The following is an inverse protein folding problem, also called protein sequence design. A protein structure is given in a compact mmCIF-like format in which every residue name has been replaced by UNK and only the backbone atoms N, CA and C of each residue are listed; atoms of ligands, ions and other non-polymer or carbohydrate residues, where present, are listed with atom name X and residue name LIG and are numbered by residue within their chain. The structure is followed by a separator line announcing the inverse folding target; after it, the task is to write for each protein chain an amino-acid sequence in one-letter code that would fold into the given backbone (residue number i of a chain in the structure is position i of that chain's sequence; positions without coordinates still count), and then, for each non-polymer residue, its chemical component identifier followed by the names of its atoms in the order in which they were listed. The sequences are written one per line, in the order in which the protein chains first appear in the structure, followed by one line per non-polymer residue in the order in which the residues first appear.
data_IF_597187272843
#
_entry.id   IF_597187272843
#
_cell.length_a   1.000
_cell.length_b   1.000
_cell.length_c   1.000
_cell.angle_alpha   90.00
_cell.angle_beta   90.00
_cell.angle_gamma   90.00
#
_symmetry.space_group_name_H-M   'P 1'
#
loop_
_entity.id
_entity.type
_entity.pdbx_description
1 polymer ?
#
# COMPACT_ATOMS: atom_id res chain seq x y z
N UNK A 1 -51.03 -19.62 -16.33
CA UNK A 1 -49.77 -20.24 -16.57
C UNK A 1 -48.42 -19.65 -18.15
N UNK A 2 -49.36 -19.50 -18.97
CA UNK A 2 -48.02 -18.43 -19.30
C UNK A 2 -47.39 -17.66 -19.23
N UNK A 3 -47.88 -16.61 -18.97
CA UNK A 3 -47.12 -15.65 -17.92
C UNK A 3 -45.86 -15.40 -17.00
N UNK A 4 -46.09 -16.80 -16.27
CA UNK A 4 -44.86 -17.21 -15.33
C UNK A 4 -43.52 -17.85 -15.41
N UNK A 5 -44.03 -18.27 -17.06
CA UNK A 5 -42.80 -18.79 -17.36
C UNK A 5 -41.95 -17.86 -18.10
N UNK A 6 -42.58 -16.79 -18.87
CA UNK A 6 -42.17 -15.31 -19.12
C UNK A 6 -40.97 -14.91 -17.80
N UNK A 7 -41.62 -14.92 -17.27
CA UNK A 7 -41.07 -13.78 -15.85
C UNK A 7 -39.37 -14.56 -15.29
N UNK A 8 -39.72 -15.84 -15.38
CA UNK A 8 -38.70 -16.91 -14.92
C UNK A 8 -37.25 -16.45 -15.97
N UNK A 9 -37.75 -16.02 -17.50
CA UNK A 9 -36.46 -16.58 -18.46
C UNK A 9 -35.95 -14.69 -18.29
N UNK A 10 -36.45 -13.83 -18.25
CA UNK A 10 -35.52 -12.34 -17.87
C UNK A 10 -34.79 -12.27 -16.63
N UNK A 11 -35.67 -13.00 -15.09
CA UNK A 11 -34.43 -12.97 -14.48
C UNK A 11 -33.18 -13.73 -14.58
N UNK A 12 -33.26 -14.56 -15.21
CA UNK A 12 -31.99 -15.68 -15.55
C UNK A 12 -30.94 -14.92 -16.95
N UNK A 13 -31.39 -13.89 -17.63
CA UNK A 13 -30.71 -12.99 -18.20
C UNK A 13 -29.95 -11.85 -17.38
N UNK A 14 -30.83 -10.81 -16.45
CA UNK A 14 -30.50 -10.60 -15.62
C UNK A 14 -29.13 -10.57 -14.66
N UNK A 15 -29.13 -11.44 -14.47
CA UNK A 15 -28.24 -12.68 -13.29
C UNK A 15 -26.68 -12.82 -14.33
N UNK A 16 -26.87 -12.90 -15.04
CA UNK A 16 -25.74 -13.45 -16.92
C UNK A 16 -25.24 -12.29 -16.67
N UNK A 17 -26.02 -10.99 -16.70
CA UNK A 17 -25.28 -9.85 -17.19
C UNK A 17 -24.48 -9.15 -16.51
N UNK A 18 -24.88 -9.28 -15.27
CA UNK A 18 -24.42 -8.47 -13.34
C UNK A 18 -22.52 -9.11 -13.09
N UNK A 19 -22.90 -10.56 -13.19
CA UNK A 19 -21.47 -11.50 -13.26
C UNK A 19 -20.08 -10.91 -14.06
N UNK A 20 -20.56 -10.82 -15.34
CA UNK A 20 -19.56 -10.43 -16.13
C UNK A 20 -18.87 -9.40 -16.09
N UNK A 21 -19.61 -8.22 -15.61
CA UNK A 21 -19.23 -7.01 -16.06
C UNK A 21 -17.94 -6.61 -14.08
N UNK A 22 -18.81 -7.48 -12.81
CA UNK A 22 -17.85 -6.87 -11.97
C UNK A 22 -16.64 -7.99 -12.63
N UNK A 23 -16.58 -8.52 -12.70
CA UNK A 23 -15.09 -9.53 -12.85
C UNK A 23 -14.16 -8.91 -13.89
N UNK A 24 -14.85 -8.17 -14.96
CA UNK A 24 -13.86 -7.10 -15.68
C UNK A 24 -13.86 -6.40 -15.06
N UNK A 25 -14.67 -5.46 -14.48
CA UNK A 25 -14.07 -4.25 -13.91
C UNK A 25 -13.21 -4.66 -12.26
N UNK A 26 -12.86 -5.60 -11.95
CA UNK A 26 -11.52 -6.67 -10.67
C UNK A 26 -10.57 -6.02 -11.46
N UNK A 27 -10.59 -7.05 -12.81
CA UNK A 27 -9.22 -7.30 -13.27
C UNK A 27 -8.66 -6.45 -14.46
N UNK A 28 -9.18 -5.27 -13.97
CA UNK A 28 -9.16 -3.74 -15.00
C UNK A 28 -8.44 -2.98 -13.50
N UNK A 29 -8.80 -2.95 -12.29
CA UNK A 29 -8.66 -2.55 -11.12
C UNK A 29 -7.10 -3.20 -10.11
N UNK A 30 -6.60 -4.20 -10.68
CA UNK A 30 -5.55 -5.26 -10.27
C UNK A 30 -4.77 -5.04 -11.12
N UNK A 31 -5.04 -4.68 -12.75
CA UNK A 31 -4.00 -4.55 -13.41
C UNK A 31 -3.44 -2.85 -13.29
N UNK A 32 -4.23 -1.70 -13.10
CA UNK A 32 -3.74 -0.57 -12.50
C UNK A 32 -2.78 -0.67 -11.22
N UNK A 33 -3.62 -0.86 -10.32
CA UNK A 33 -2.48 -1.42 -9.37
C UNK A 33 -1.13 -2.46 -9.43
N UNK A 34 -1.06 -2.94 -10.07
CA UNK A 34 0.34 -3.32 -10.84
C UNK A 34 1.31 -3.28 -11.54
N UNK A 35 0.22 -2.21 -12.70
CA UNK A 35 1.61 -0.89 -13.03
C UNK A 35 1.70 -0.10 -12.06
N UNK A 36 1.15 0.90 -11.32
CA UNK A 36 1.41 1.83 -10.63
C UNK A 36 2.71 1.37 -8.85
N UNK A 37 2.71 0.47 -8.85
CA UNK A 37 3.45 -0.20 -7.68
C UNK A 37 4.69 -0.33 -7.64
N UNK A 38 5.08 -0.95 -8.96
CA UNK A 38 6.71 -1.20 -9.30
C UNK A 38 7.29 -0.19 -9.41
N UNK A 39 6.43 1.11 -10.11
CA UNK A 39 7.37 2.45 -10.27
C UNK A 39 7.35 3.47 -8.98
N UNK A 40 6.26 3.51 -7.83
CA UNK A 40 6.22 3.76 -6.92
C UNK A 40 8.10 3.05 -5.80
N UNK A 41 8.12 2.04 -6.05
CA UNK A 41 8.50 1.47 -4.61
C UNK A 41 10.37 1.09 -6.07
N UNK A 42 10.07 0.93 -7.15
CA UNK A 42 11.25 1.52 -7.90
C UNK A 42 11.90 2.83 -7.39
N UNK A 43 11.25 3.74 -7.25
CA UNK A 43 11.56 5.41 -7.32
C UNK A 43 12.29 5.67 -5.60
N UNK A 44 11.77 4.40 -4.87
CA UNK A 44 11.97 4.85 -3.36
C UNK A 44 13.22 3.81 -3.30
N UNK A 45 13.21 2.86 -3.83
CA UNK A 45 14.75 2.22 -4.50
C UNK A 45 15.49 2.41 -4.51
N UNK A 46 15.59 3.70 -5.15
CA UNK A 46 16.50 4.61 -6.34
C UNK A 46 16.97 5.47 -5.07
N UNK A 47 16.32 6.08 -4.60
CA UNK A 47 16.55 7.40 -3.60
C UNK A 47 18.04 7.62 -3.15
N UNK A 48 18.93 8.45 -2.68
CA UNK A 48 19.66 9.14 -2.15
C UNK A 48 19.62 9.33 -0.69
N UNK A 49 18.80 8.19 0.10
CA UNK A 49 19.46 8.00 1.64
C UNK A 49 20.15 7.56 2.00
N UNK A 50 20.74 8.10 2.86
CA UNK A 50 22.40 7.47 3.71
C UNK A 50 22.28 6.20 4.55
N UNK A 51 22.48 5.21 4.70
CA UNK A 51 22.82 3.68 5.35
C UNK A 51 22.46 4.28 6.75
N UNK A 52 23.22 5.30 7.47
CA UNK A 52 22.39 5.81 8.73
C UNK A 52 21.37 6.40 8.74
N UNK A 53 20.42 6.95 7.62
CA UNK A 53 19.27 7.77 7.53
C UNK A 53 18.50 6.51 7.74
N UNK A 54 18.81 5.56 6.83
CA UNK A 54 17.87 4.00 6.92
C UNK A 54 17.99 3.27 7.54
N UNK A 55 19.00 3.60 8.65
CA UNK A 55 19.41 2.47 9.66
C UNK A 55 17.83 3.15 11.07
N UNK A 56 18.50 4.76 11.22
CA UNK A 56 17.60 4.96 12.04
C UNK A 56 16.14 4.92 11.32
N UNK A 57 15.84 5.34 10.61
CA UNK A 57 14.07 5.40 10.17
C UNK A 57 13.53 3.30 10.64
N UNK A 58 14.34 2.59 10.15
CA UNK A 58 14.08 0.67 10.57
C UNK A 58 14.10 1.01 12.02
N UNK A 59 14.77 1.66 13.00
CA UNK A 59 14.70 1.49 14.29
C UNK A 59 13.26 2.61 14.63
N UNK A 60 13.50 3.39 14.29
CA UNK A 60 12.22 4.15 14.52
C UNK A 60 10.65 3.17 14.08
N UNK A 61 10.53 3.02 12.82
CA UNK A 61 9.47 2.23 12.63
C UNK A 61 9.36 0.75 13.29
N UNK A 62 10.51 0.04 13.87
CA UNK A 62 10.39 -0.95 14.71
C UNK A 62 9.51 -1.21 15.90
N UNK A 63 10.09 0.37 16.53
CA UNK A 63 9.40 1.28 17.79
C UNK A 63 8.02 1.21 17.57
N UNK A 64 7.38 1.67 16.48
CA UNK A 64 6.05 1.78 15.80
C UNK A 64 5.42 0.46 15.56
N UNK A 65 5.72 -0.60 16.12
CA UNK A 65 5.78 -2.36 15.25
C UNK A 65 5.30 -1.98 14.10
N UNK A 66 5.64 -0.93 12.79
CA UNK A 66 5.53 -0.79 11.49
C UNK A 66 6.36 -1.42 10.40
N UNK A 67 7.44 -2.16 11.74
CA UNK A 67 8.74 -3.15 10.81
C UNK A 67 9.25 -4.17 11.49
N UNK A 68 8.88 -5.35 10.56
CA UNK A 68 9.21 -6.69 11.86
C UNK A 68 10.71 -6.92 11.40
N UNK A 69 11.24 -6.06 10.15
CA UNK A 69 12.92 -6.99 10.19
C UNK A 69 14.32 -6.32 10.58
N UNK A 70 15.26 -6.41 10.17
CA UNK A 70 16.62 -6.46 11.11
C UNK A 70 17.02 -4.91 10.38
N UNK A 71 17.66 -4.37 11.21
CA UNK A 71 17.90 -2.73 11.08
C UNK A 71 19.26 -2.97 10.33
N UNK A 72 19.09 -3.12 9.50
CA UNK A 72 20.28 -3.36 8.28
C UNK A 72 21.20 -2.35 7.51
N UNK A 73 20.16 -0.85 7.72
CA UNK A 73 21.10 0.36 6.70
C UNK A 73 21.00 0.35 5.52
N UNK A 74 20.20 -0.81 4.65
CA UNK A 74 20.15 -1.31 3.67
C UNK A 74 18.50 -0.72 3.41
N UNK A 75 18.13 -0.08 2.02
CA UNK A 75 16.82 0.27 1.61
C UNK A 75 16.41 -1.17 0.56
N UNK A 76 15.43 -1.84 1.55
CA UNK A 76 14.58 -2.98 0.57
C UNK A 76 13.21 -2.84 0.37
N UNK A 77 12.76 -3.65 -0.07
CA UNK A 77 11.05 -3.19 -0.39
C UNK A 77 10.47 -3.92 0.94
N UNK A 78 10.75 -4.40 1.79
CA UNK A 78 9.97 -4.79 3.58
C UNK A 78 10.32 -3.31 4.16
N UNK A 79 11.48 -2.67 4.02
CA UNK A 79 11.63 -1.30 4.57
C UNK A 79 10.77 -0.10 3.76
N UNK A 80 10.65 -0.13 2.46
CA UNK A 80 10.14 0.80 1.88
C UNK A 80 8.67 0.54 1.72
N UNK A 81 7.93 -0.50 1.95
CA UNK A 81 6.70 -0.74 2.63
C UNK A 81 6.17 -0.25 3.85
N UNK A 82 7.14 -0.42 4.51
CA UNK A 82 6.66 0.02 6.30
C UNK A 82 6.57 1.80 6.12
N UNK A 83 7.77 2.12 5.81
CA UNK A 83 8.11 3.76 5.15
C UNK A 83 6.37 4.16 4.77
N UNK A 84 5.36 3.23 3.91
CA UNK A 84 4.78 3.69 3.21
C UNK A 84 3.52 3.75 4.24
N UNK A 85 3.23 2.59 4.99
CA UNK A 85 2.66 1.99 5.77
C UNK A 85 2.80 3.34 7.22
N UNK A 86 3.48 4.17 7.38
CA UNK A 86 3.81 5.21 8.26
C UNK A 86 3.33 6.22 7.51
N UNK A 87 3.72 6.02 6.40
CA UNK A 87 3.44 7.76 5.51
C UNK A 87 1.88 7.73 5.53
N UNK A 88 1.14 6.54 5.42
CA UNK A 88 -0.62 6.67 5.18
C UNK A 88 -1.03 6.73 6.70
N UNK A 89 -0.32 6.43 7.83
CA UNK A 89 -0.75 7.00 8.99
C UNK A 89 -0.82 8.06 9.59
N UNK A 90 0.16 8.82 8.89
CA UNK A 90 0.29 10.29 9.13
C UNK A 90 -0.13 11.17 7.82
N UNK A 91 -1.02 11.10 7.22
CA UNK A 91 -2.00 11.76 5.58
C UNK A 91 -0.57 11.66 5.12
N UNK A 92 0.29 11.53 5.25
CA UNK A 92 1.31 11.93 4.10
C UNK A 92 1.06 10.69 2.67
N UNK A 93 1.81 11.50 1.80
CA UNK A 93 1.99 10.61 0.54
C UNK A 93 2.61 9.48 0.52
N UNK A 94 2.11 8.11 0.37
CA UNK A 94 2.59 6.97 1.00
C UNK A 94 3.83 6.47 -0.44
N UNK A 95 4.43 7.45 -0.78
CA UNK A 95 5.77 7.46 -1.75
C UNK A 95 6.99 6.35 -1.52
N UNK A 96 7.34 6.21 -0.16
CA UNK A 96 8.07 5.44 0.77
C UNK A 96 9.57 6.32 0.48
N UNK A 97 9.53 7.47 0.44
CA UNK A 97 10.60 8.21 0.21
C UNK A 97 10.95 8.78 1.68
N UNK A 98 12.75 8.80 2.35
CA UNK A 98 12.58 9.36 3.46
C UNK A 98 13.33 10.55 3.23
N UNK A 99 11.88 11.42 3.11
CA UNK A 99 11.74 13.00 3.27
C UNK A 99 12.59 13.16 4.83
N UNK A 100 12.88 14.81 5.16
CA UNK A 100 13.21 15.11 5.81
C UNK A 100 11.94 15.77 6.97
N UNK A 101 10.94 15.82 6.32
CA UNK A 101 9.53 15.82 6.79
C UNK A 101 9.01 14.38 7.21
N UNK A 102 9.26 13.42 6.47
CA UNK A 102 9.00 11.58 7.01
C UNK A 102 10.30 11.37 7.82
N UNK A 103 11.30 11.85 8.18
CA UNK A 103 12.75 11.54 8.85
C UNK A 103 11.84 12.37 10.83
N UNK A 104 11.58 13.43 10.32
CA UNK A 104 10.90 14.37 11.66
C UNK A 104 10.09 13.57 12.29
N UNK A 105 8.72 13.26 11.16
CA UNK A 105 7.63 12.69 11.86
C UNK A 105 8.12 11.14 12.56
N UNK A 106 8.78 10.42 11.99
CA UNK A 106 9.42 9.35 12.02
C UNK A 106 9.71 9.21 13.55
N UNK A 107 10.79 9.98 14.16
CA UNK A 107 11.55 10.82 15.30
C UNK A 107 10.20 11.20 16.48
N UNK A 108 9.17 11.92 15.72
CA UNK A 108 8.15 12.35 16.77
C UNK A 108 7.42 11.17 17.00
N UNK A 109 7.41 10.38 16.26
CA UNK A 109 5.76 9.15 17.07
C UNK A 109 6.93 8.41 17.30
N UNK A 110 8.20 7.88 17.17
CA UNK A 110 8.74 7.30 18.60
C UNK A 110 9.14 7.60 19.02
N UNK A 111 9.38 9.16 19.93
CA UNK A 111 9.74 9.40 20.57
C UNK A 111 8.29 9.36 21.85
N UNK A 112 6.62 9.65 21.44
CA UNK A 112 6.02 9.67 21.95
C UNK A 112 5.23 8.07 21.99
N UNK A 113 5.88 7.10 21.53
CA UNK A 113 5.63 5.63 21.44
C UNK A 113 6.54 4.97 22.77
N UNK A 114 8.07 5.42 23.12
CA UNK A 114 8.60 4.92 24.46
C UNK A 114 8.50 6.22 25.50
N UNK A 115 7.43 7.54 24.86
CA UNK A 115 7.12 7.59 26.25
C UNK A 115 6.11 7.42 27.02
#
# INVERSE_FOLDING_TARGET
MRCTLLILLTLSALVGCTGQNAETRAREAEKKIKESIPDVVGAALAQKATPEQITQAQQELKVLSEYLGDTTGKLDAVTVSAIQAFQRTQGLKADGMLTDRTMRLLQEAAVKAKG
#
